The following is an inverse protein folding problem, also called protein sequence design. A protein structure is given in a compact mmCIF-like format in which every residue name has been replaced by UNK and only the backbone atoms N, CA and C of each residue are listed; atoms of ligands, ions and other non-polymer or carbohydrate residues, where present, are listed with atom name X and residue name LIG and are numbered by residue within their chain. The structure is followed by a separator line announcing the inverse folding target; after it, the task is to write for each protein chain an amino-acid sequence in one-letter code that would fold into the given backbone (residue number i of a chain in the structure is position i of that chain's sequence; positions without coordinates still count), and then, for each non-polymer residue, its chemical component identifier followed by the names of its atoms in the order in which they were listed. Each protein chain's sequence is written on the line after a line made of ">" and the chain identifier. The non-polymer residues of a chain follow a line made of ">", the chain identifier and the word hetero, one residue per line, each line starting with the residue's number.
data_IF_050774105999
#
_entry.id   IF_050774105999
#
_cell.length_a   1.000
_cell.length_b   1.000
_cell.length_c   1.000
_cell.angle_alpha   90.00
_cell.angle_beta   90.00
_cell.angle_gamma   90.00
#
_symmetry.space_group_name_H-M   'P 1'
#
loop_
_entity.id
_entity.type
_entity.pdbx_description
1 polymer ?
#
# COMPACT_ATOMS: atom_id res chain seq x y z
N UNK A 1 16.36 -11.13 -18.88
CA UNK A 1 15.15 -10.84 -17.92
C UNK A 1 14.57 -9.26 -18.09
N UNK A 2 14.07 -9.14 -18.25
CA UNK A 2 13.17 -7.80 -18.01
C UNK A 2 13.16 -7.65 -16.60
N UNK A 3 13.22 -6.42 -16.56
CA UNK A 3 12.61 -5.87 -15.06
C UNK A 3 11.45 -6.45 -14.53
N UNK A 4 11.43 -6.88 -13.96
CA UNK A 4 10.03 -7.38 -13.36
C UNK A 4 9.30 -6.49 -12.49
N UNK A 5 8.33 -5.52 -12.90
CA UNK A 5 7.98 -4.20 -11.97
C UNK A 5 7.15 -4.57 -11.05
N UNK A 6 7.30 -4.30 -9.59
CA UNK A 6 6.68 -4.76 -8.65
C UNK A 6 5.48 -3.61 -8.58
N UNK A 7 4.04 -4.65 -8.42
CA UNK A 7 2.94 -4.14 -8.53
C UNK A 7 3.12 -2.28 -7.44
N UNK A 8 4.06 -2.49 -6.57
CA UNK A 8 3.92 -1.24 -5.95
C UNK A 8 5.05 0.07 -6.38
N UNK A 9 5.66 -0.62 -7.35
CA UNK A 9 6.89 0.79 -8.14
C UNK A 9 6.10 1.29 -9.28
N UNK A 10 4.59 0.49 -9.60
CA UNK A 10 4.15 0.52 -10.42
C UNK A 10 2.51 2.05 -10.16
N UNK A 11 2.30 1.67 -9.09
CA UNK A 11 1.63 2.83 -8.06
C UNK A 11 2.60 4.11 -7.63
N UNK A 12 3.79 3.82 -7.24
CA UNK A 12 4.23 4.75 -7.24
C UNK A 12 4.67 5.66 -8.11
N UNK A 13 5.44 5.02 -9.38
CA UNK A 13 5.09 5.69 -10.77
C UNK A 13 4.11 6.34 -10.98
N UNK A 14 2.91 6.35 -11.21
CA UNK A 14 1.45 6.59 -11.42
C UNK A 14 1.65 7.46 -10.01
N UNK A 15 1.61 7.84 -8.99
CA UNK A 15 2.10 8.91 -7.92
C UNK A 15 2.22 9.93 -7.87
N UNK A 16 3.98 9.60 -8.65
CA UNK A 16 5.15 10.57 -9.38
C UNK A 16 4.60 10.89 -10.08
N UNK A 17 4.07 10.58 -11.46
CA UNK A 17 4.02 10.86 -12.90
C UNK A 17 2.82 12.03 -12.30
N UNK A 18 1.52 11.63 -11.28
CA UNK A 18 0.63 12.62 -11.01
C UNK A 18 1.35 14.30 -10.19
N UNK A 19 2.20 13.74 -9.49
CA UNK A 19 2.65 14.89 -8.96
C UNK A 19 3.16 15.96 -9.44
N UNK A 20 4.19 15.38 -10.56
CA UNK A 20 4.27 16.40 -11.69
C UNK A 20 3.47 16.86 -12.55
N UNK A 21 2.78 16.26 -12.73
CA UNK A 21 1.53 17.13 -13.57
C UNK A 21 0.78 17.88 -13.25
N UNK A 22 0.68 17.86 -11.65
CA UNK A 22 -0.48 18.51 -10.71
C UNK A 22 0.42 19.80 -11.07
N UNK A 23 2.13 19.87 -10.62
CA UNK A 23 2.08 20.48 -10.36
C UNK A 23 3.31 22.05 -11.43
N UNK A 24 3.18 21.12 -12.73
CA UNK A 24 3.54 21.81 -14.00
C UNK A 24 2.22 22.41 -13.83
N UNK A 25 0.94 21.84 -14.08
CA UNK A 25 -0.31 22.68 -14.42
C UNK A 25 -0.41 23.69 -13.49
N UNK A 26 -0.54 23.74 -12.47
CA UNK A 26 -0.66 24.38 -11.51
C UNK A 26 0.60 25.72 -12.04
N UNK A 27 2.19 25.58 -12.22
CA UNK A 27 2.77 25.95 -12.29
C UNK A 27 2.96 27.04 -13.73
N UNK A 28 2.16 25.84 -14.36
CA UNK A 28 1.97 27.16 -16.51
C UNK A 28 0.50 28.06 -15.72
N UNK A 29 -0.51 28.15 -14.94
CA UNK A 29 -1.10 28.48 -14.50
C UNK A 29 -0.75 29.74 -13.88
N UNK A 30 0.17 29.62 -12.55
CA UNK A 30 0.55 30.52 -11.86
C UNK A 30 1.35 31.56 -12.73
N UNK A 31 2.41 30.99 -13.73
CA UNK A 31 3.21 31.69 -14.27
C UNK A 31 2.55 33.08 -15.05
N UNK A 32 1.60 32.28 -15.86
CA UNK A 32 0.55 33.24 -16.94
C UNK A 32 -0.20 34.00 -16.44
N UNK A 33 -0.16 34.36 -14.43
CA UNK A 33 -0.68 35.16 -13.41
C UNK A 33 0.45 36.23 -12.45
N UNK A 34 1.77 35.86 -12.89
CA UNK A 34 2.85 36.50 -12.02
C UNK A 34 3.05 36.21 -10.41
N UNK A 35 1.92 34.50 -10.54
CA UNK A 35 1.96 34.33 -9.08
C UNK A 35 2.87 32.84 -9.05
N UNK A 36 3.27 32.75 -7.41
CA UNK A 36 3.70 31.58 -7.09
C UNK A 36 3.23 30.52 -7.18
N UNK A 37 4.09 29.30 -7.23
CA UNK A 37 3.03 27.70 -7.03
C UNK A 37 1.98 27.82 -6.14
N UNK A 38 0.57 27.29 -6.30
CA UNK A 38 -0.27 27.58 -4.42
C UNK A 38 -0.28 25.83 -4.41
N UNK A 39 0.48 25.39 -2.72
CA UNK A 39 0.62 24.42 -2.66
C UNK A 39 -0.38 23.71 -1.93
N UNK A 40 -1.35 24.52 -1.65
CA UNK A 40 -2.95 23.61 -1.13
C UNK A 40 -3.64 23.18 -2.35
N UNK A 41 -3.04 24.05 -3.36
CA UNK A 41 -4.04 23.27 -4.60
C UNK A 41 -3.21 21.90 -5.31
N UNK A 42 -2.04 21.99 -4.91
CA UNK A 42 -1.01 21.04 -5.33
C UNK A 42 -1.61 19.83 -4.18
N UNK A 43 -1.44 20.24 -2.95
CA UNK A 43 -1.94 19.01 -1.82
C UNK A 43 -3.05 18.64 -2.35
N UNK A 44 -4.83 19.10 -2.44
CA UNK A 44 -5.94 18.77 -3.23
C UNK A 44 -6.01 18.05 -3.81
N UNK A 45 -4.95 18.15 -5.12
CA UNK A 45 -5.12 17.54 -6.27
C UNK A 45 -4.32 16.18 -6.06
N UNK A 46 -3.15 15.72 -4.99
CA UNK A 46 -2.27 15.08 -5.05
C UNK A 46 -3.31 13.86 -3.88
N UNK A 47 -4.04 14.54 -2.68
CA UNK A 47 -5.04 13.93 -2.60
C UNK A 47 -5.95 12.81 -3.26
N UNK A 48 -6.36 13.47 -4.16
CA UNK A 48 -7.08 12.51 -4.90
C UNK A 48 -6.91 11.72 -5.37
N UNK A 49 -5.59 11.92 -6.31
CA UNK A 49 -5.06 10.80 -6.66
C UNK A 49 -4.67 9.63 -5.74
N UNK A 50 -3.96 9.84 -4.82
CA UNK A 50 -3.77 9.00 -3.85
C UNK A 50 -4.89 8.37 -3.62
N UNK A 51 -5.93 8.86 -3.05
CA UNK A 51 -6.82 8.25 -2.34
C UNK A 51 -7.98 7.00 -3.42
N UNK A 52 -7.43 7.63 -5.03
CA UNK A 52 -8.36 6.86 -6.10
C UNK A 52 -6.90 5.35 -6.33
N UNK A 53 -5.89 6.34 -6.04
CA UNK A 53 -5.01 4.53 -6.26
C UNK A 53 -5.50 3.79 -5.19
N UNK A 54 -5.37 4.12 -3.71
CA UNK A 54 -5.82 2.93 -3.06
C UNK A 54 -7.34 2.22 -3.55
N UNK A 55 -8.36 3.14 -3.84
CA UNK A 55 -9.26 2.26 -3.89
C UNK A 55 -9.38 1.65 -5.64
N UNK A 56 -8.69 1.69 -6.10
CA UNK A 56 -7.82 1.15 -7.67
C UNK A 56 -7.36 -0.27 -6.75
N UNK A 57 -6.63 -0.15 -6.10
CA UNK A 57 -5.57 -1.09 -5.36
C UNK A 57 -6.57 -2.10 -4.87
N UNK A 58 -7.49 -1.66 -4.15
CA UNK A 58 -8.39 -2.50 -3.15
C UNK A 58 -9.58 -3.19 -4.36
N UNK A 59 -9.64 -2.78 -5.22
CA UNK A 59 -10.94 -3.25 -6.55
C UNK A 59 -10.13 -4.34 -6.40
N UNK A 60 -9.16 -3.83 -7.44
CA UNK A 60 -7.82 -5.04 -8.06
C UNK A 60 -7.55 -6.23 -7.19
N UNK A 61 -7.29 -5.73 -5.65
CA UNK A 61 -6.94 -6.76 -4.94
C UNK A 61 -8.41 -7.80 -4.49
N UNK A 62 -9.03 -7.25 -4.38
CA UNK A 62 -10.44 -8.10 -3.95
C UNK A 62 -10.81 -8.71 -5.68
N UNK A 63 -10.78 -8.25 -7.06
CA UNK A 63 -11.38 -8.90 -7.83
C UNK A 63 -10.69 -9.89 -8.49
N UNK A 64 -9.27 -9.49 -8.79
CA UNK A 64 -8.35 -10.80 -9.21
C UNK A 64 -8.19 -11.92 -8.13
N UNK A 65 -8.34 -11.72 -6.95
CA UNK A 65 -8.41 -12.83 -5.36
C UNK A 65 -9.62 -13.49 -6.17
N UNK A 66 -11.47 -13.67 -7.05
CA UNK A 66 -12.57 -13.84 -7.33
C UNK A 66 -11.82 -14.98 -8.32
N UNK A 67 -10.96 -15.92 -7.65
CA UNK A 67 -10.33 -17.16 -8.96
C UNK A 67 -10.28 -17.96 -7.84
N UNK A 68 -9.98 -19.29 -8.32
CA UNK A 68 -10.08 -20.61 -7.75
C UNK A 68 -8.73 -20.85 -6.72
N UNK A 69 -7.53 -20.67 -7.38
CA UNK A 69 -6.50 -21.02 -6.65
C UNK A 69 -6.35 -20.04 -5.34
N UNK A 70 -6.61 -19.22 -5.72
CA UNK A 70 -6.61 -18.03 -4.22
C UNK A 70 -7.77 -18.83 -2.95
N UNK A 71 -9.10 -19.38 -3.26
CA UNK A 71 -9.69 -19.93 -2.63
C UNK A 71 -9.61 -21.35 -2.13
N UNK A 72 -8.21 -22.20 -2.65
CA UNK A 72 -7.82 -22.96 -2.61
C UNK A 72 -6.62 -22.84 -1.39
N UNK A 73 -6.86 -23.19 0.20
CA UNK A 73 -6.25 -23.31 1.20
C UNK A 73 -4.45 -23.91 0.53
N UNK A 74 -4.56 -24.91 -0.43
CA UNK A 74 -3.11 -25.23 -0.58
C UNK A 74 -2.44 -24.71 -1.12
N UNK A 75 -2.87 -23.84 -2.06
CA UNK A 75 -1.90 -23.13 -2.95
C UNK A 75 -2.40 -21.51 -2.75
N UNK A 76 -3.22 -20.54 -2.05
CA UNK A 76 -3.39 -19.35 -1.75
C UNK A 76 -1.77 -18.94 -1.08
N UNK A 77 -1.92 -17.32 -1.58
CA UNK A 77 -1.00 -16.61 -0.94
C UNK A 77 -1.42 -16.27 0.80
N UNK A 78 -2.34 -15.98 0.48
CA UNK A 78 -2.95 -15.84 2.08
C UNK A 78 -2.90 -16.83 3.03
N UNK A 79 -2.73 -18.09 2.67
CA UNK A 79 -1.91 -19.50 3.32
C UNK A 79 -0.92 -19.29 4.05
N UNK A 80 -0.26 -18.39 2.35
CA UNK A 80 1.57 -18.68 2.64
C UNK A 80 1.89 -17.23 3.78
N UNK A 81 1.26 -16.20 3.92
CA UNK A 81 1.28 -15.19 4.53
C UNK A 81 1.27 -15.46 6.15
N UNK A 82 -0.02 -16.78 6.44
CA UNK A 82 -0.71 -16.89 7.53
C UNK A 82 0.39 -18.25 8.25
N UNK A 83 0.85 -18.73 7.93
CA UNK A 83 1.61 -19.92 8.66
C UNK A 83 3.01 -19.16 8.77
N UNK A 84 3.65 -18.44 8.58
CA UNK A 84 4.68 -18.40 9.62
C UNK A 84 4.50 -17.49 10.97
N UNK A 85 3.54 -17.00 10.23
CA UNK A 85 3.04 -16.06 11.92
C UNK A 85 2.20 -16.93 12.74
N UNK A 86 1.54 -18.11 12.28
CA UNK A 86 0.82 -19.30 13.19
C UNK A 86 2.12 -20.27 13.58
N UNK A 87 2.99 -19.86 13.09
CA UNK A 87 3.92 -21.22 13.79
C UNK A 87 4.46 -21.18 14.71
N UNK A 88 4.89 -19.76 15.72
CA UNK A 88 5.21 -19.94 17.12
C UNK A 88 4.37 -20.46 18.08
N UNK A 89 2.82 -19.96 17.72
CA UNK A 89 1.50 -20.57 18.16
C UNK A 89 1.29 -22.33 17.99
N UNK A 90 1.83 -23.32 17.30
CA UNK A 90 1.58 -24.38 16.35
C UNK A 90 0.26 -24.66 15.47
N UNK A 91 0.00 -23.67 15.22
CA UNK A 91 -0.97 -23.74 14.56
C UNK A 91 -1.17 -23.05 12.98
N UNK A 92 -0.28 -23.39 12.00
CA UNK A 92 0.18 -23.08 10.77
C UNK A 92 -0.49 -24.05 10.04
N UNK A 93 -0.84 -25.25 10.55
CA UNK A 93 -1.53 -26.70 10.11
C UNK A 93 -2.88 -26.08 10.07
N UNK A 94 -3.68 -25.20 10.78
CA UNK A 94 -4.79 -25.47 11.21
C UNK A 94 -6.08 -24.92 9.96
N UNK A 95 -6.51 -25.77 9.46
CA UNK A 95 -7.65 -25.69 8.25
C UNK A 95 -8.33 -24.19 8.69
N UNK A 96 -8.67 -24.32 9.76
CA UNK A 96 -9.88 -23.18 10.23
C UNK A 96 -9.23 -21.66 9.89
N UNK A 97 -7.80 -21.32 10.64
CA UNK A 97 -7.02 -20.33 10.35
C UNK A 97 -6.62 -19.90 9.09
N UNK A 98 -6.14 -21.14 8.05
CA UNK A 98 -5.87 -21.05 6.48
C UNK A 98 -7.15 -20.34 6.03
N UNK A 99 -8.43 -21.12 5.95
CA UNK A 99 -9.80 -20.24 5.26
C UNK A 99 -9.72 -18.82 6.14
N UNK A 100 -9.67 -18.73 7.35
CA UNK A 100 -9.96 -16.95 7.68
C UNK A 100 -8.93 -15.91 7.36
N UNK A 101 -7.50 -16.62 7.30
CA UNK A 101 -6.77 -15.64 5.88
C UNK A 101 -6.96 -15.53 4.77
N UNK A 102 -8.18 -16.40 3.93
CA UNK A 102 -8.53 -16.17 2.66
C UNK A 102 -9.70 -15.05 2.92
N UNK A 103 -10.65 -15.18 3.86
CA UNK A 103 -11.65 -14.62 3.86
C UNK A 103 -11.69 -13.32 5.11
N UNK A 104 -10.42 -13.55 5.64
CA UNK A 104 -9.79 -11.79 6.34
C UNK A 104 -9.70 -11.00 5.35
N UNK A 105 -9.03 -11.65 4.30
CA UNK A 105 -8.18 -10.47 3.35
C UNK A 105 -9.29 -10.08 2.35
N UNK A 106 -10.06 -10.72 1.61
CA UNK A 106 -11.62 -10.21 1.23
C UNK A 106 -12.24 -9.01 1.81
N UNK A 107 -12.52 -9.62 3.11
CA UNK A 107 -13.61 -8.68 4.41
C UNK A 107 -12.66 -7.13 4.29
N UNK A 108 -11.14 -7.21 4.78
CA UNK A 108 -10.28 -6.29 5.24
C UNK A 108 -10.62 -5.38 3.96
N UNK A 109 -10.09 -5.63 2.87
CA UNK A 109 -10.08 -5.21 1.32
C UNK A 109 -11.41 -4.12 1.29
N UNK A 110 -12.49 -5.56 1.01
CA UNK A 110 -13.44 -4.81 1.20
C UNK A 110 -14.22 -3.24 2.33
N UNK A 111 -14.00 -3.57 3.37
CA UNK A 111 -13.98 -2.56 4.39
C UNK A 111 -13.37 -1.30 3.86
N UNK A 112 -11.86 -1.50 3.38
CA UNK A 112 -10.89 -0.37 3.00
C UNK A 112 -11.92 0.19 2.23
N UNK A 113 -11.91 -0.43 0.65
CA UNK A 113 -12.51 0.37 0.00
C UNK A 113 -14.02 1.27 0.25
N UNK A 114 -14.69 0.69 1.43
CA UNK A 114 -16.03 0.89 1.28
C UNK A 114 -16.14 2.17 2.46
N UNK A 115 -15.35 2.04 3.38
CA UNK A 115 -15.08 3.28 4.18
C UNK A 115 -14.07 4.18 3.85
N UNK A 116 -13.20 3.93 2.42
CA UNK A 116 -12.27 5.36 1.59
C UNK A 116 -13.39 5.93 1.42
N UNK A 117 -14.69 5.60 0.94
CA UNK A 117 -15.66 7.13 0.44
C UNK A 117 -16.86 7.51 2.28
N UNK A 118 -16.88 6.50 2.56
CA UNK A 118 -18.15 6.17 3.71
C UNK A 118 -17.29 7.03 5.01
N UNK A 119 -17.42 8.35 5.03
CA UNK A 119 -16.85 9.30 6.12
C UNK A 119 -17.09 8.55 7.48
N UNK A 120 -18.36 8.21 7.61
CA UNK A 120 -19.12 7.73 9.13
C UNK A 120 -18.07 6.57 9.55
N UNK A 121 -17.53 5.84 8.58
CA UNK A 121 -16.70 4.55 9.06
C UNK A 121 -15.45 4.67 8.53
N UNK A 122 -15.05 5.97 7.99
CA UNK A 122 -13.51 6.11 7.37
C UNK A 122 -12.44 5.24 8.49
N UNK A 123 -12.41 6.34 9.72
CA UNK A 123 -11.63 5.11 10.33
C UNK A 123 -11.79 3.88 11.02
N UNK A 124 -12.80 3.22 10.59
CA UNK A 124 -13.01 1.64 11.20
C UNK A 124 -11.91 1.14 10.19
N UNK A 125 -12.31 1.41 8.46
CA UNK A 125 -11.75 0.50 7.82
C UNK A 125 -10.14 1.17 7.84
N UNK A 126 -9.58 2.53 7.92
CA UNK A 126 -8.39 3.09 7.75
C UNK A 126 -7.79 2.23 8.85
N UNK A 127 -8.03 2.11 10.15
CA UNK A 127 -7.48 1.40 11.34
C UNK A 127 -7.26 -0.17 11.05
N UNK A 128 -8.54 -0.23 10.27
CA UNK A 128 -8.31 -2.31 10.13
C UNK A 128 -7.44 -1.89 8.71
N UNK A 129 -6.83 -1.38 7.72
CA UNK A 129 -6.01 -1.27 6.60
C UNK A 129 -4.86 -1.29 7.45
N UNK A 130 -4.90 -0.25 8.32
CA UNK A 130 -3.38 0.03 8.81
C UNK A 130 -2.82 -1.04 9.98
N UNK A 131 -3.65 -1.84 10.22
CA UNK A 131 -3.40 -2.82 11.05
C UNK A 131 -2.92 -4.57 10.12
N UNK A 132 -3.41 -4.37 8.93
CA UNK A 132 -3.19 -5.14 7.96
C UNK A 132 -2.10 -4.83 7.14
N UNK A 133 -1.89 -3.95 7.00
CA UNK A 133 -0.59 -3.62 6.37
C UNK A 133 0.80 -3.54 7.03
N UNK A 134 0.17 -3.27 8.37
CA UNK A 134 1.76 -3.37 9.50
C UNK A 134 1.88 -4.73 9.65
N UNK A 135 1.10 -5.81 9.91
CA UNK A 135 1.35 -7.48 9.91
C UNK A 135 1.51 -8.01 8.85
N UNK A 136 1.09 -7.73 7.53
CA UNK A 136 2.16 -8.44 6.30
C UNK A 136 3.53 -8.89 6.27
N UNK A 137 4.17 -6.95 5.87
CA UNK A 137 5.56 -7.22 6.25
C UNK A 137 5.89 -8.19 7.58
N UNK A 138 5.84 -8.39 8.82
CA UNK A 138 5.97 -9.14 9.71
C UNK A 138 6.64 -10.65 9.50
N UNK A 139 5.33 -11.26 8.24
CA UNK A 139 4.95 -12.43 7.95
C UNK A 139 6.34 -12.92 7.26
N UNK A 140 7.38 -12.06 7.14
CA UNK A 140 8.19 -12.40 6.03
C UNK A 140 8.15 -13.08 4.75
N UNK A 141 7.21 -13.71 4.71
CA UNK A 141 6.76 -14.43 3.43
C UNK A 141 7.21 -13.94 2.20
N UNK A 142 7.34 -12.62 2.07
CA UNK A 142 7.47 -11.98 0.42
C UNK A 142 8.31 -10.65 1.16
N UNK A 143 9.08 -9.71 0.56
CA UNK A 143 9.43 -8.32 0.61
C UNK A 143 8.09 -7.26 0.83
N UNK A 144 7.18 -6.87 1.20
CA UNK A 144 6.15 -6.59 1.80
C UNK A 144 6.29 -5.61 1.84
N UNK A 145 7.78 -4.77 2.57
CA UNK A 145 7.82 -3.80 3.57
C UNK A 145 7.56 -2.48 2.58
N UNK A 146 7.99 -2.42 0.99
CA UNK A 146 7.83 -1.20 0.21
C UNK A 146 6.42 -1.23 -0.55
N UNK A 147 5.73 -2.12 -0.04
CA UNK A 147 4.44 -1.94 -0.29
C UNK A 147 3.39 -1.25 0.47
N UNK A 148 3.99 -1.64 1.94
CA UNK A 148 3.24 -1.37 2.90
C UNK A 148 3.39 0.12 3.43
N UNK A 149 4.75 0.43 3.27
CA UNK A 149 4.88 1.71 3.21
C UNK A 149 4.31 2.73 2.60
N UNK A 150 4.50 2.35 1.10
CA UNK A 150 3.62 3.00 -0.13
C UNK A 150 1.75 3.17 0.63
N UNK A 151 1.46 1.84 0.99
CA UNK A 151 0.32 2.35 1.44
C UNK A 151 -0.51 2.87 2.41
N UNK A 152 0.54 2.76 3.56
CA UNK A 152 0.44 4.16 5.25
C UNK A 152 0.94 5.54 4.06
N UNK A 153 1.63 5.90 3.22
CA UNK A 153 2.01 7.31 2.46
C UNK A 153 0.50 7.41 1.88
N UNK A 154 -0.04 6.64 1.45
CA UNK A 154 -1.46 6.80 0.34
C UNK A 154 -2.11 7.45 0.91
N UNK A 155 -2.67 6.18 2.47
CA UNK A 155 -3.37 6.84 3.22
C UNK A 155 -3.10 7.94 4.28
N UNK A 156 -2.37 8.50 4.50
CA UNK A 156 -1.50 9.76 4.85
C UNK A 156 -2.42 11.06 4.22
N UNK A 157 -2.24 10.60 2.58
CA UNK A 157 -2.67 11.68 1.65
C UNK A 157 -4.43 11.71 2.03
N UNK A 158 -4.85 10.47 1.95
CA UNK A 158 -6.18 10.26 1.95
C UNK A 158 -7.09 10.22 3.03
N UNK A 159 -6.22 10.76 4.69
CA UNK A 159 -7.10 11.39 5.29
C UNK A 159 -8.09 12.73 5.43
N UNK A 160 -9.16 12.98 5.84
CA UNK A 160 -9.67 14.02 6.13
C UNK A 160 -8.88 15.43 6.78
N UNK A 161 -9.00 16.14 6.11
CA UNK A 161 -7.84 17.93 6.14
C UNK A 161 -7.70 18.05 7.88
N UNK A 162 -9.36 18.10 8.95
CA UNK A 162 -8.75 18.24 10.05
C UNK A 162 -8.05 17.41 10.52
N UNK A 163 -7.86 15.37 10.27
CA UNK A 163 -6.82 14.72 10.82
C UNK A 163 -5.47 14.87 10.43
N UNK A 164 -5.27 15.36 8.88
CA UNK A 164 -4.09 15.87 8.12
C UNK A 164 -3.49 16.95 9.18
N UNK A 165 -4.62 17.84 9.71
CA UNK A 165 -3.71 18.68 10.09
C UNK A 165 -3.65 18.76 12.02
N UNK A 166 -4.29 17.90 12.52
CA UNK A 166 -3.69 16.73 13.87
C UNK A 166 -2.42 16.08 13.79
N UNK A 167 -2.38 15.71 12.26
CA UNK A 167 -1.15 14.85 12.24
C UNK A 167 -0.06 15.54 11.99
N UNK A 168 -0.12 16.63 11.50
CA UNK A 168 0.91 17.71 11.31
C UNK A 168 1.82 18.46 12.39
N UNK A 169 0.89 19.23 13.32
CA UNK A 169 1.03 19.21 15.05
C UNK A 169 1.73 18.35 15.36
N UNK A 170 1.12 17.27 15.54
CA UNK A 170 1.57 16.01 16.22
C UNK A 170 3.28 15.60 15.81
N UNK A 171 3.33 15.82 14.56
CA UNK A 171 4.74 15.33 13.73
C UNK A 171 5.53 16.89 14.03
N UNK A 172 5.14 18.23 14.26
CA UNK A 172 5.67 19.56 14.21
C UNK A 172 6.43 19.41 15.93
N UNK A 173 5.02 19.05 16.87
CA UNK A 173 5.60 18.83 18.51
C UNK A 173 6.90 17.84 18.68
N UNK A 174 7.17 16.70 18.06
CA UNK A 174 8.00 15.80 17.88
C UNK A 174 9.20 16.11 17.36
N UNK A 175 9.59 16.79 16.37
CA UNK A 175 10.23 17.39 15.05
C UNK A 175 11.08 18.84 15.43
N UNK A 176 10.21 19.54 16.23
CA UNK A 176 10.80 20.84 16.56
C UNK A 176 11.93 20.77 17.78
N UNK A 177 11.80 20.25 18.41
CA UNK A 177 12.31 20.49 19.96
C UNK A 177 14.12 19.51 19.19
N UNK A 178 13.61 18.74 18.58
CA UNK A 178 15.24 17.82 17.37
C UNK A 178 15.61 18.77 17.28
N UNK A 179 14.92 19.85 15.99
CA UNK A 179 15.18 20.52 15.18
C UNK A 179 15.79 22.06 16.01
N UNK A 180 15.23 22.02 16.95
CA UNK A 180 15.82 23.59 17.88
C UNK A 180 17.35 22.87 18.52
N UNK A 181 17.65 21.84 18.98
CA UNK A 181 18.71 21.33 19.59
C UNK A 181 19.81 20.92 18.46
N UNK A 182 19.90 20.09 17.77
CA UNK A 182 20.50 19.67 16.69
C UNK A 182 19.91 20.05 15.01
N UNK A 183 19.25 21.20 14.75
CA UNK A 183 19.29 21.67 13.20
C UNK A 183 18.08 20.52 12.67
N UNK A 184 18.32 20.87 10.93
CA UNK A 184 17.60 19.87 10.85
C UNK A 184 18.07 18.30 10.34
N UNK A 185 18.65 18.41 10.80
CA UNK A 185 19.84 16.73 10.62
C UNK A 185 18.91 16.14 12.01
N UNK A 186 18.42 16.58 13.18
CA UNK A 186 17.82 16.68 14.54
C UNK A 186 16.88 15.32 14.23
N UNK A 187 15.74 15.67 12.98
CA UNK A 187 15.11 14.51 12.63
C UNK A 187 14.86 13.17 11.71
N UNK A 188 16.06 13.47 11.34
CA UNK A 188 16.82 12.35 10.94
C UNK A 188 17.66 11.17 12.25
N UNK A 189 17.55 11.72 13.53
CA UNK A 189 18.38 11.44 14.57
C UNK A 189 17.64 10.09 15.19
N UNK A 190 16.30 10.27 15.51
CA UNK A 190 15.46 8.76 16.00
C UNK A 190 15.75 7.93 14.95
N UNK A 191 15.39 7.91 13.99
CA UNK A 191 15.51 7.03 12.85
C UNK A 191 16.85 6.20 12.02
N UNK A 192 17.71 7.01 12.68
CA UNK A 192 19.12 6.80 12.35
C UNK A 192 19.43 5.72 13.52
N UNK A 193 18.91 6.14 14.89
CA UNK A 193 19.09 5.24 16.21
C UNK A 193 18.34 4.15 16.19
N UNK A 194 17.63 4.15 15.39
CA UNK A 194 16.80 2.48 15.74
C UNK A 194 16.74 2.15 14.63
N UNK A 195 17.36 2.49 13.26
CA UNK A 195 18.55 1.75 12.64
C UNK A 195 19.36 0.57 12.77
N UNK A 196 20.31 1.83 13.32
CA UNK A 196 21.50 1.59 14.17
C UNK A 196 21.64 0.78 15.17
N UNK A 197 20.57 0.53 16.39
CA UNK A 197 19.66 -0.49 17.01
C UNK A 197 19.79 -2.31 16.28
N UNK A 198 18.95 -1.49 15.38
CA UNK A 198 18.06 -2.89 14.48
C UNK A 198 19.26 -3.75 13.95
N UNK A 199 20.35 -2.68 13.40
CA UNK A 199 21.95 -3.21 12.70
C UNK A 199 22.11 -4.32 13.79
N UNK A 200 22.34 -3.28 14.94
CA UNK A 200 23.40 -3.76 16.19
C UNK A 200 22.71 -5.06 16.52
N UNK A 201 21.19 -5.30 16.86
CA UNK A 201 20.61 -6.41 17.78
C UNK A 201 21.32 -7.42 16.77
N UNK A 202 21.11 -7.34 15.03
CA UNK A 202 20.95 -8.38 14.04
C UNK A 202 22.67 -9.07 14.20
N UNK A 203 23.16 -8.44 13.61
CA UNK A 203 24.93 -8.48 14.06
C UNK A 203 25.13 -9.25 15.52
N UNK A 204 24.92 -8.81 16.39
CA UNK A 204 24.67 -9.69 17.74
C UNK A 204 23.78 -11.27 17.37
N UNK A 205 23.11 -11.24 17.09
CA UNK A 205 21.91 -12.40 17.07
C UNK A 205 22.59 -13.36 16.01
N UNK A 206 23.24 -12.64 15.01
CA UNK A 206 24.21 -13.52 13.96
C UNK A 206 25.22 -14.05 14.60
N UNK A 207 25.29 -13.76 15.47
CA UNK A 207 26.87 -14.29 16.23
C UNK A 207 26.83 -15.60 17.26
N UNK A 208 25.15 -15.14 17.67
CA UNK A 208 24.29 -16.45 18.84
C UNK A 208 24.03 -17.30 17.41
N UNK A 209 23.85 -17.72 16.64
CA UNK A 209 23.08 -18.31 15.69
C UNK A 209 23.95 -18.31 14.22
N UNK A 210 25.12 -19.12 14.22
CA UNK A 210 25.72 -19.40 13.41
C UNK A 210 25.38 -19.77 11.79
N UNK A 211 25.19 -19.62 10.65
CA UNK A 211 24.43 -20.02 9.59
C UNK A 211 23.64 -19.42 8.90
N UNK A 212 22.73 -18.39 9.16
CA UNK A 212 22.61 -17.17 8.64
C UNK A 212 22.96 -16.28 7.80
N UNK A 213 22.32 -16.93 6.40
CA UNK A 213 22.73 -15.86 5.03
C UNK A 213 23.09 -14.17 5.35
N UNK A 214 23.49 -13.72 4.66
CA UNK A 214 23.41 -12.01 4.70
C UNK A 214 21.90 -11.86 4.65
N UNK A 215 21.80 -12.12 3.34
CA UNK A 215 20.19 -11.80 3.24
C UNK A 215 19.22 -12.03 3.94
N UNK A 216 18.58 -13.22 4.87
CA UNK A 216 18.32 -13.12 6.31
C UNK A 216 19.28 -11.68 7.11
N UNK A 217 20.17 -11.64 7.52
CA UNK A 217 20.38 -10.39 8.24
C UNK A 217 20.37 -9.14 7.86
N UNK A 218 19.98 -8.55 6.42
CA UNK A 218 19.58 -7.36 5.57
C UNK A 218 17.66 -7.23 6.13
N UNK A 219 17.41 -8.64 6.02
CA UNK A 219 15.66 -8.91 5.51
C UNK A 219 15.10 -8.23 6.69
N UNK A 220 16.06 -9.14 8.25
CA UNK A 220 16.05 -8.88 10.11
C UNK A 220 16.17 -7.61 10.25
N UNK A 221 16.79 -7.17 9.70
CA UNK A 221 17.32 -5.32 10.09
C UNK A 221 15.74 -4.46 9.79
N UNK A 222 15.60 -4.99 8.36
CA UNK A 222 14.49 -4.02 7.73
C UNK A 222 13.18 -4.30 8.58
N UNK A 223 13.16 -5.81 9.00
CA UNK A 223 11.76 -6.34 9.37
C UNK A 223 11.69 -5.53 11.31
N UNK A 224 13.32 -4.93 11.73
CA UNK A 224 13.19 -4.82 13.05
C UNK A 224 12.39 -3.08 12.82
N UNK A 225 13.21 -2.58 12.14
CA UNK A 225 12.97 -0.97 11.33
C UNK A 225 11.60 -0.79 11.55
N UNK A 226 10.47 -1.80 10.42
CA UNK A 226 9.16 -1.23 10.07
C UNK A 226 9.01 -1.87 11.42
N UNK A 227 8.96 -3.04 12.12
CA UNK A 227 8.03 -3.16 13.75
C UNK A 227 8.20 -1.76 14.57
N UNK A 228 8.94 -1.18 14.75
CA UNK A 228 9.26 0.18 15.47
C UNK A 228 8.57 1.51 14.63
N UNK A 229 9.19 1.79 13.63
CA UNK A 229 8.69 2.65 12.53
C UNK A 229 6.94 2.91 12.27
N UNK A 230 7.24 1.46 11.52
CA UNK A 230 5.38 1.19 10.91
C UNK A 230 4.71 1.16 12.18
N UNK A 231 5.42 0.26 13.31
CA UNK A 231 4.53 0.30 14.43
C UNK A 231 3.79 1.70 14.80
N UNK A 232 5.19 2.64 15.67
CA UNK A 232 5.11 4.03 15.57
C UNK A 232 3.59 4.83 15.03
N UNK A 233 3.91 4.87 13.28
CA UNK A 233 3.38 5.51 12.56
C UNK A 233 1.69 5.00 12.51
N UNK A 234 1.58 3.55 12.91
CA UNK A 234 -0.17 2.81 12.69
C UNK A 234 -0.36 3.42 14.03
N UNK A 235 -0.01 3.59 15.14
CA UNK A 235 -0.12 4.35 16.37
C UNK A 235 -0.70 5.74 16.14
N UNK A 236 0.08 5.94 16.01
CA UNK A 236 -0.02 7.83 15.54
C UNK A 236 -1.11 7.92 14.61
N UNK A 237 -1.06 7.75 13.42
CA UNK A 237 -2.29 7.79 12.41
C UNK A 237 -3.53 7.26 12.93
N UNK A 238 -3.77 5.75 13.62
CA UNK A 238 -4.96 5.43 14.29
C UNK A 238 -5.63 6.14 15.75
N UNK A 239 -4.55 6.81 16.13
CA UNK A 239 -4.44 8.06 17.10
C UNK A 239 -5.68 9.03 17.07
N UNK A 240 -4.92 9.71 15.93
CA UNK A 240 -5.19 10.73 15.22
C UNK A 240 -7.32 10.22 14.50
N UNK A 241 -6.82 9.46 13.68
CA UNK A 241 -8.16 8.88 13.14
C UNK A 241 -9.42 9.18 14.14
N UNK A 242 -8.99 8.43 15.39
CA UNK A 242 -10.18 8.16 16.50
C UNK A 242 -10.38 9.63 16.78
N UNK A 243 -9.40 10.68 17.52
CA UNK A 243 -10.04 11.95 17.72
C UNK A 243 -10.81 12.78 16.52
N UNK A 244 -10.73 12.48 15.30
CA UNK A 244 -11.55 13.17 14.41
C UNK A 244 -12.59 12.74 13.97
N UNK A 245 -12.87 11.94 14.58
CA UNK A 245 -14.41 10.91 14.31
C UNK A 245 -15.76 11.80 15.01
N UNK A 246 -16.83 12.03 14.23
CA UNK A 246 -16.96 11.66 13.06
C UNK A 246 -16.20 12.95 12.08
N UNK A 247 -15.78 12.77 11.04
CA UNK A 247 -15.39 14.02 10.08
C UNK A 247 -16.09 15.11 9.94
N UNK A 248 -16.24 16.02 10.34
CA UNK A 248 -17.25 16.97 9.68
C UNK A 248 -16.85 17.51 8.08
N UNK A 249 -17.97 17.40 7.30
CA UNK A 249 -18.18 17.50 6.03
C UNK A 249 -17.45 19.25 5.89
N UNK A 250 -16.19 18.94 5.52
CA UNK A 250 -15.89 20.01 4.81
C UNK A 250 -15.64 19.56 3.31
N UNK A 251 -16.41 21.08 2.59
CA UNK A 251 -16.64 21.12 1.05
C UNK A 251 -15.15 21.47 1.00
N UNK A 252 -14.47 20.46 -0.32
CA UNK A 252 -13.78 20.73 -1.15
C UNK A 252 -13.99 21.39 -2.49
N UNK A 253 -13.28 22.34 -2.89
CA UNK A 253 -13.30 23.29 -4.12
C UNK A 253 -13.32 22.05 -5.35
N UNK A 254 -14.04 21.64 -6.43
CA UNK A 254 -14.06 20.98 -7.59
C UNK A 254 -12.39 20.97 -8.17
N UNK A 255 -12.03 19.76 -8.31
CA UNK A 255 -10.61 19.76 -8.79
C UNK A 255 -11.11 19.25 -10.25
N UNK A 256 -9.95 19.93 -11.15
CA UNK A 256 -9.71 19.99 -12.46
C UNK A 256 -10.14 18.44 -13.15
N UNK A 257 -10.60 18.36 -13.92
CA UNK A 257 -10.98 16.57 -14.34
C UNK A 257 -9.98 15.50 -14.86
N UNK A 258 -9.01 16.66 -15.26
CA UNK A 258 -7.51 15.75 -15.74
C UNK A 258 -6.82 15.01 -14.21
N UNK A 259 -7.10 15.46 -13.18
CA UNK A 259 -6.85 14.81 -11.52
C UNK A 259 -7.65 13.33 -11.53
N UNK A 260 -8.73 13.44 -12.73
CA UNK A 260 -9.43 11.69 -12.06
C UNK A 260 -8.27 11.29 -13.79
N UNK A 261 -8.29 11.74 -14.27
CA UNK A 261 -7.63 11.17 -15.68
C UNK A 261 -6.28 10.05 -15.41
N UNK A 262 -5.49 10.09 -14.92
CA UNK A 262 -4.47 9.62 -14.38
C UNK A 262 -4.76 8.07 -13.66
N UNK A 263 -5.44 8.28 -12.47
CA UNK A 263 -6.03 7.14 -11.89
C UNK A 263 -7.17 6.21 -12.96
N UNK A 264 -7.42 6.97 -13.47
CA UNK A 264 -8.76 6.60 -14.34
C UNK A 264 -7.73 5.73 -16.08
N UNK A 265 -6.63 5.72 -16.09
CA UNK A 265 -6.28 5.41 -17.12
C UNK A 265 -5.08 4.05 -16.56
N UNK A 266 -4.72 4.52 -15.28
CA UNK A 266 -4.50 3.39 -14.51
C UNK A 266 -5.32 2.25 -14.42
N UNK A 267 -6.35 2.39 -13.83
CA UNK A 267 -7.48 1.98 -13.69
C UNK A 267 -8.10 0.83 -14.68
N UNK A 268 -7.70 0.67 -16.18
CA UNK A 268 -7.94 0.70 -16.89
C UNK A 268 -6.76 -0.08 -17.59
N UNK A 269 -5.47 0.43 -17.27
CA UNK A 269 -4.39 -0.18 -17.27
C UNK A 269 -4.66 -1.73 -16.32
N UNK A 270 -5.09 -1.89 -15.48
CA UNK A 270 -5.09 -2.92 -14.32
C UNK A 270 -5.94 -3.95 -15.50
N UNK A 271 -6.69 -3.56 -16.57
CA UNK A 271 -8.11 -4.94 -17.20
C UNK A 271 -6.98 -5.43 -18.05
N UNK A 272 -5.75 -5.04 -18.28
CA UNK A 272 -5.02 -5.78 -18.97
C UNK A 272 -4.94 -7.40 -19.09
N UNK A 273 -4.69 -8.23 -17.95
CA UNK A 273 -4.81 -9.56 -17.91
C UNK A 273 -6.17 -10.14 -18.78
N UNK A 274 -7.16 -9.21 -18.84
CA UNK A 274 -8.66 -9.43 -19.11
C UNK A 274 -9.10 -9.39 -20.84
N UNK A 275 -8.36 -8.25 -20.92
CA UNK A 275 -8.12 -7.85 -22.22
C UNK A 275 -7.39 -8.39 -23.40
N UNK A 276 -6.19 -9.44 -22.51
CA UNK A 276 -5.00 -9.95 -23.58
C UNK A 276 -3.90 -9.69 -23.45
N UNK A 277 -3.97 -8.12 -22.88
CA UNK A 277 -2.87 -7.44 -23.28
C UNK A 277 -1.69 -8.07 -21.76
N UNK A 278 -1.28 -7.35 -21.04
CA UNK A 278 0.03 -8.09 -20.10
C UNK A 278 -0.98 -8.59 -18.43
N UNK A 279 -0.25 -9.21 -17.78
CA UNK A 279 -0.52 -9.94 -16.90
C UNK A 279 0.25 -9.42 -15.57
N UNK A 280 1.50 -8.46 -16.05
CA UNK A 280 2.76 -7.76 -14.89
C UNK A 280 2.19 -6.48 -14.95
N UNK A 281 2.35 -5.82 -13.72
CA UNK A 281 2.02 -4.30 -13.38
C UNK A 281 0.56 -4.36 -13.60
N UNK A 282 -0.53 -5.15 -13.48
CA UNK A 282 -2.08 -5.10 -13.27
C UNK A 282 -2.12 -4.98 -11.72
N UNK A 283 -1.74 -4.73 -10.88
CA UNK A 283 -2.17 -5.18 -9.45
C UNK A 283 -2.70 -6.42 -9.16
N UNK A 284 -2.20 -7.64 -9.75
CA UNK A 284 -2.86 -8.60 -9.21
C UNK A 284 -1.91 -9.23 -7.82
N UNK A 285 -1.74 -8.45 -7.41
CA UNK A 285 -1.90 -8.64 -5.51
C UNK A 285 -1.23 -10.38 -4.88
N UNK A 286 -0.38 -11.21 -5.59
CA UNK A 286 -0.14 -12.46 -5.31
C UNK A 286 -1.23 -12.89 -4.69
N UNK A 287 -2.75 -12.85 -6.14
CA UNK A 287 -3.91 -13.32 -5.98
C UNK A 287 -4.07 -14.50 -6.85
N UNK A 288 -3.00 -14.99 -7.35
CA UNK A 288 -2.70 -16.27 -7.94
C UNK A 288 -3.23 -16.27 -9.55
N UNK A 289 -3.68 -15.41 -10.15
CA UNK A 289 -4.68 -15.14 -11.28
C UNK A 289 -3.48 -15.57 -12.34
N UNK A 290 -4.48 -16.72 -12.90
CA UNK A 290 -4.39 -17.04 -14.34
C UNK A 290 -5.20 -16.69 -15.28
N UNK A 291 -4.32 -16.23 -16.50
CA UNK A 291 -5.18 -15.75 -17.26
C UNK A 291 -4.40 -16.47 -18.83
N UNK A 292 -3.61 -16.83 -18.95
CA UNK A 292 -2.40 -17.07 -20.08
C UNK A 292 -3.13 -17.97 -20.81
N UNK A 293 -2.33 -18.57 -21.98
CA UNK A 293 -2.89 -19.68 -23.11
C UNK A 293 -4.31 -20.25 -23.29
N UNK A 294 -5.03 -19.19 -23.04
CA UNK A 294 -6.65 -19.31 -23.51
C UNK A 294 -7.53 -19.75 -22.20
N UNK A 295 -7.01 -19.52 -21.37
CA UNK A 295 -7.15 -20.22 -19.99
C UNK A 295 -7.76 -19.30 -19.10
N UNK A 296 -8.58 -19.27 -17.79
CA UNK A 296 -8.74 -18.86 -16.73
C UNK A 296 -8.82 -19.62 -15.26
N UNK A 297 -8.72 -19.14 -14.61
CA UNK A 297 -8.87 -19.63 -13.16
C UNK A 297 -9.72 -18.58 -12.32
N UNK A 298 -9.87 -17.67 -13.00
CA UNK A 298 -10.96 -16.37 -12.47
C UNK A 298 -12.76 -17.01 -12.53
N UNK A 299 -13.06 -16.41 -11.64
CA UNK A 299 -14.49 -17.67 -11.18
C UNK A 299 -15.10 -17.02 -11.75
N UNK A 300 -15.64 -15.33 -12.26
CA UNK A 300 -16.58 -14.57 -13.00
C UNK A 300 -16.56 -15.07 -14.51
N UNK A 301 -15.37 -15.94 -15.27
CA UNK A 301 -15.13 -15.47 -16.84
C UNK A 301 -14.96 -17.16 -16.63
N UNK A 302 -15.95 -17.80 -17.51
CA UNK A 302 -15.64 -19.36 -18.38
C UNK A 302 -14.30 -19.33 -19.40
N UNK A 303 -14.12 -18.51 -19.63
CA UNK A 303 -12.87 -18.03 -20.65
C UNK A 303 -12.13 -16.31 -20.74
N UNK A 304 -11.69 -16.50 -20.76
CA UNK A 304 -10.69 -15.05 -20.71
C UNK A 304 -11.30 -14.01 -22.07
N UNK A 305 -11.97 -12.80 -21.68
CA UNK A 305 -12.76 -12.13 -22.97
C UNK A 305 -11.95 -11.27 -23.12
N UNK A 306 -10.46 -11.59 -24.18
CA UNK A 306 -9.48 -11.37 -24.66
C UNK A 306 -9.78 -10.05 -26.04
N UNK A 307 -9.91 -9.08 -26.19
CA UNK A 307 -9.82 -8.31 -27.54
C UNK A 307 -8.16 -8.76 -28.17
N UNK A 308 -7.17 -8.75 -27.15
CA UNK A 308 -5.64 -9.08 -28.06
C UNK A 308 -5.21 -10.51 -27.56
N UNK A 309 -4.62 -11.18 -28.56
CA UNK A 309 -4.16 -12.36 -28.76
C UNK A 309 -2.55 -12.62 -27.89
N UNK A 310 -2.21 -11.34 -27.57
CA UNK A 310 -0.39 -11.88 -26.56
C UNK A 310 -0.31 -12.64 -25.56
N UNK A 311 -1.44 -12.52 -24.86
CA UNK A 311 -1.45 -13.82 -23.47
C UNK A 311 -2.07 -15.45 -24.28
N UNK A 312 -2.32 -15.39 -25.26
CA UNK A 312 -3.07 -16.85 -26.15
C UNK A 312 -1.49 -17.63 -26.61
N UNK A 313 -0.04 -16.50 -27.18
CA UNK A 313 0.80 -17.02 -27.38
C UNK A 313 2.02 -17.11 -26.60
N UNK A 314 1.35 -16.88 -25.06
CA UNK A 314 2.53 -16.80 -24.09
C UNK A 314 2.41 -18.74 -23.60
N UNK A 315 3.22 -19.69 -23.95
CA UNK A 315 3.79 -21.52 -24.05
C UNK A 315 4.26 -21.06 -22.45
N UNK A 316 3.53 -22.37 -21.57
CA UNK A 316 4.13 -22.40 -20.58
C UNK A 316 5.51 -23.08 -20.50
#
# INVERSE_FOLDING_TARGET
>A
RMPVASNNKTITAVMNGAILLSAAALYLRAAGRGAGLDRMDLYQQIRIVARSLLAIMYFYGIFHKINTDFLDPSVSCAVGLYAPLARPFGLEDNLFGRYLAIYATFLIEAIAIVSLYWKRYFAVGFILALVFHYVIPISAYSWYMDFSSLVFALYVLSIPTPASEALYRKSLEFADPLRETCGRVGILLPGAAVMLFAVTLVVLLSHAFPGRSFDMMVHSVWMLFWAVVGGAAMVVLAHVALQNLPCRTVSSPRQPFWVYLVPGLFFLSCLSPYVGLKTESSINMFSNLHTEAGQTNHLLFAKPPYLFNYQNEVVK
#
